data_IF_905720251523
#
_entry.id   IF_905720251523
#
_cell.length_a   1.000
_cell.length_b   1.000
_cell.length_c   1.000
_cell.angle_alpha   90.00
_cell.angle_beta   90.00
_cell.angle_gamma   90.00
#
_symmetry.space_group_name_H-M   'P 1'
#
loop_
_entity.id
_entity.type
_entity.pdbx_description
1 polymer ?
#
# COMPACT_ATOMS: atom_id res chain seq x y z
N UNK A 1 9.70 -0.28 -14.29
CA UNK A 1 10.11 -1.83 -14.12
C UNK A 1 8.91 -2.45 -13.36
N UNK A 2 8.15 -2.78 -12.89
CA UNK A 2 8.26 -3.74 -11.78
C UNK A 2 8.44 -4.56 -12.33
N UNK A 3 9.24 -6.08 -11.23
CA UNK A 3 9.75 -6.46 -11.45
C UNK A 3 8.27 -8.17 -11.51
N UNK A 4 8.66 -8.22 -13.32
CA UNK A 4 7.65 -9.36 -13.71
C UNK A 4 7.50 -10.70 -13.01
N UNK A 5 8.82 -11.02 -12.50
CA UNK A 5 9.24 -12.07 -11.41
C UNK A 5 8.64 -12.35 -9.85
N UNK A 6 7.99 -11.15 -9.75
CA UNK A 6 6.93 -11.21 -8.27
C UNK A 6 5.55 -11.37 -8.95
N UNK A 7 5.08 -10.65 -10.13
CA UNK A 7 4.04 -11.09 -10.50
C UNK A 7 3.24 -12.66 -10.78
N UNK A 8 4.97 -13.23 -11.55
CA UNK A 8 4.89 -14.79 -11.09
C UNK A 8 4.58 -15.77 -10.73
N UNK A 9 5.88 -15.14 -9.83
CA UNK A 9 5.84 -15.60 -8.55
C UNK A 9 4.17 -16.28 -7.83
N UNK A 10 4.10 -14.89 -7.46
CA UNK A 10 2.36 -14.99 -6.91
C UNK A 10 1.58 -15.54 -7.54
N UNK A 11 1.72 -15.90 -8.96
CA UNK A 11 0.53 -17.07 -9.73
C UNK A 11 1.12 -17.94 -9.85
N UNK A 12 2.32 -18.33 -9.88
CA UNK A 12 2.66 -19.81 -9.51
C UNK A 12 2.43 -20.49 -7.94
N UNK A 13 2.73 -19.45 -6.51
CA UNK A 13 2.48 -19.91 -5.75
C UNK A 13 0.25 -20.31 -5.91
N UNK A 14 -0.37 -19.69 -6.67
CA UNK A 14 -1.70 -19.73 -6.90
C UNK A 14 -2.42 -20.99 -7.33
N UNK A 15 -1.51 -21.12 -8.27
CA UNK A 15 -1.39 -22.67 -8.99
C UNK A 15 -1.03 -23.72 -8.76
N UNK A 16 0.05 -23.63 -7.74
CA UNK A 16 0.09 -24.73 -6.56
C UNK A 16 -0.58 -24.92 -5.64
N UNK A 17 -1.43 -23.84 -5.14
CA UNK A 17 -2.27 -24.51 -4.00
C UNK A 17 -3.63 -24.72 -5.18
N UNK A 18 -4.01 -24.63 -5.88
CA UNK A 18 -5.21 -25.36 -7.18
C UNK A 18 -5.06 -26.60 -7.78
N UNK A 19 -4.15 -27.03 -7.83
CA UNK A 19 -3.58 -28.00 -8.33
C UNK A 19 -2.68 -28.92 -7.15
N UNK A 20 -3.00 -28.63 -6.10
CA UNK A 20 -2.28 -30.06 -4.83
C UNK A 20 -3.34 -30.82 -5.04
N UNK A 21 -3.09 -32.33 -5.25
CA UNK A 21 -4.13 -33.55 -4.94
C UNK A 21 -4.18 -33.56 -3.99
N UNK A 22 -5.42 -33.77 -3.53
CA UNK A 22 -5.68 -33.76 -1.81
C UNK A 22 -5.13 -35.35 -1.10
N UNK A 23 -4.10 -34.93 -0.97
CA UNK A 23 -2.95 -35.74 0.22
C UNK A 23 -4.03 -36.37 1.38
N UNK A 24 -4.64 -37.58 1.32
CA UNK A 24 -4.87 -38.32 1.85
C UNK A 24 -4.05 -38.84 3.10
N UNK A 25 -4.36 -38.42 4.40
CA UNK A 25 -3.25 -38.83 5.17
C UNK A 25 -2.85 -40.56 4.92
N UNK A 26 -2.25 -41.19 4.52
CA UNK A 26 -2.00 -42.20 4.57
C UNK A 26 -1.16 -42.62 5.81
N UNK A 27 -1.42 -43.11 7.27
CA UNK A 27 -1.08 -43.48 7.81
C UNK A 27 -0.24 -44.92 7.63
N UNK A 28 1.00 -44.88 7.47
CA UNK A 28 1.99 -45.83 7.49
C UNK A 28 2.69 -45.97 8.60
N UNK A 29 2.65 -47.14 8.78
CA UNK A 29 3.45 -48.14 10.13
C UNK A 29 5.27 -47.83 10.07
N UNK A 30 5.56 -48.34 10.66
CA UNK A 30 7.26 -48.02 10.80
C UNK A 30 8.11 -48.87 10.00
N UNK A 31 7.11 -49.84 9.19
CA UNK A 31 7.83 -50.87 8.48
C UNK A 31 7.61 -50.53 6.69
N UNK A 32 6.62 -50.01 6.32
CA UNK A 32 7.26 -49.25 4.86
C UNK A 32 6.11 -50.66 3.94
N UNK A 33 5.13 -50.78 4.34
CA UNK A 33 3.97 -51.83 3.64
C UNK A 33 2.65 -51.38 4.11
N UNK A 34 2.12 -51.07 2.44
CA UNK A 34 0.91 -50.55 2.03
C UNK A 34 -0.21 -51.79 2.47
N UNK A 35 -0.79 -51.82 3.71
CA UNK A 35 -2.20 -52.64 3.86
C UNK A 35 -3.00 -52.61 2.90
N UNK A 36 -2.87 -52.88 2.08
CA UNK A 36 -4.32 -53.38 1.12
C UNK A 36 -4.87 -54.08 2.00
N UNK A 37 -6.33 -54.23 2.82
CA UNK A 37 -6.99 -54.91 3.52
C UNK A 37 -8.24 -55.28 2.41
N UNK A 38 -7.92 -56.20 1.26
CA UNK A 38 -8.98 -56.65 0.97
C UNK A 38 -9.81 -57.38 1.47
N UNK A 39 -10.65 -56.79 1.76
CA UNK A 39 -12.18 -57.41 2.67
C UNK A 39 -12.54 -58.03 1.42
N UNK A 40 -12.81 -59.62 1.56
CA UNK A 40 -13.41 -60.82 0.99
C UNK A 40 -14.91 -60.38 1.30
N UNK A 41 -16.06 -60.22 0.52
CA UNK A 41 -17.25 -60.25 0.69
C UNK A 41 -18.08 -61.83 0.80
N UNK A 42 -17.24 -61.98 1.82
CA UNK A 42 -18.32 -63.44 2.32
C UNK A 42 -20.27 -62.31 3.38
N UNK A 43 -20.69 -62.47 2.68
CA UNK A 43 -21.93 -62.04 2.76
C UNK A 43 -23.32 -62.91 2.76
N UNK A 44 -22.93 -64.04 4.06
CA UNK A 44 -24.00 -64.18 4.55
C UNK A 44 -25.15 -63.02 5.53
N UNK A 45 -25.37 -62.32 4.63
CA UNK A 45 -26.62 -61.37 5.23
C UNK A 45 -27.89 -62.06 5.50
N UNK A 46 -28.37 -61.81 6.81
CA UNK A 46 -29.19 -62.40 7.72
C UNK A 46 -30.84 -62.07 6.78
N UNK A 47 -30.92 -62.79 6.53
CA UNK A 47 -32.67 -62.88 5.81
C UNK A 47 -33.71 -61.78 6.66
N UNK A 48 -34.80 -60.85 5.50
CA UNK A 48 -35.48 -60.48 6.11
C UNK A 48 -36.43 -60.86 7.35
N UNK A 49 -37.03 -61.86 7.19
CA UNK A 49 -37.27 -62.98 8.27
C UNK A 49 -36.77 -62.74 9.76
N UNK A 50 -35.47 -63.15 9.57
CA UNK A 50 -34.45 -63.18 11.04
C UNK A 50 -34.23 -61.91 11.25
N UNK A 51 -34.15 -60.71 10.37
CA UNK A 51 -34.30 -59.25 10.80
C UNK A 51 -35.56 -58.98 11.52
N UNK A 52 -36.82 -59.23 10.79
CA UNK A 52 -38.11 -59.18 11.63
C UNK A 52 -37.89 -59.79 13.47
N UNK A 53 -37.72 -60.85 13.31
CA UNK A 53 -37.69 -61.88 14.59
C UNK A 53 -36.46 -61.01 15.46
N UNK A 54 -35.50 -60.74 15.01
CA UNK A 54 -34.77 -59.75 16.22
C UNK A 54 -35.34 -58.88 16.57
N UNK A 55 -35.78 -58.08 15.61
CA UNK A 55 -36.33 -56.58 16.07
C UNK A 55 -37.98 -56.78 16.57
N UNK A 56 -38.73 -58.13 16.58
CA UNK A 56 -39.51 -58.28 17.23
C UNK A 56 -39.24 -58.75 18.61
N UNK A 57 -38.44 -59.26 18.89
CA UNK A 57 -37.48 -60.01 19.75
C UNK A 57 -36.83 -59.20 21.03
N UNK A 58 -36.11 -58.02 20.22
CA UNK A 58 -35.97 -56.58 21.23
C UNK A 58 -36.90 -56.08 21.64
N UNK A 59 -38.02 -55.58 20.96
CA UNK A 59 -39.52 -54.86 21.37
C UNK A 59 -40.04 -55.55 22.48
N UNK A 60 -40.19 -56.88 22.78
CA UNK A 60 -40.46 -57.80 24.00
C UNK A 60 -39.46 -57.71 25.07
N UNK A 61 -38.22 -57.59 24.66
CA UNK A 61 -37.25 -57.75 25.84
C UNK A 61 -36.92 -56.42 26.46
N UNK A 62 -36.92 -55.40 25.75
CA UNK A 62 -36.77 -53.70 25.88
C UNK A 62 -38.01 -52.92 26.14
N UNK A 63 -39.24 -53.40 25.79
CA UNK A 63 -40.52 -52.28 26.47
C UNK A 63 -40.50 -51.35 25.29
N UNK A 64 -40.37 -50.83 24.01
CA UNK A 64 -39.40 -49.53 23.39
C UNK A 64 -40.04 -49.51 22.15
N UNK A 65 -40.38 -48.38 21.39
CA UNK A 65 -41.34 -48.12 20.19
C UNK A 65 -40.50 -48.11 19.16
N UNK A 66 -39.95 -48.66 17.92
CA UNK A 66 -39.43 -49.27 16.95
C UNK A 66 -38.79 -48.00 16.41
N UNK A 67 -39.21 -46.83 16.20
CA UNK A 67 -38.71 -45.32 15.93
C UNK A 67 -37.51 -45.05 16.45
N UNK A 68 -36.94 -45.76 17.49
CA UNK A 68 -35.98 -45.20 18.14
C UNK A 68 -34.51 -46.13 17.80
N UNK A 69 -34.68 -47.08 17.71
CA UNK A 69 -33.51 -47.94 17.12
C UNK A 69 -32.85 -47.62 15.78
N UNK A 70 -33.29 -46.63 14.96
CA UNK A 70 -32.73 -46.16 13.53
C UNK A 70 -32.27 -44.63 13.95
N UNK A 71 -31.70 -44.37 15.11
CA UNK A 71 -31.19 -43.40 15.27
C UNK A 71 -29.75 -43.36 15.99
N UNK A 72 -28.56 -43.85 15.16
CA UNK A 72 -27.06 -43.92 15.46
C UNK A 72 -26.58 -42.96 16.50
N UNK A 73 -25.85 -43.19 17.37
CA UNK A 73 -24.74 -43.56 18.16
C UNK A 73 -24.63 -43.86 19.50
N UNK A 74 -25.60 -43.86 20.58
CA UNK A 74 -25.36 -44.32 21.98
C UNK A 74 -26.61 -45.26 22.22
N UNK A 75 -26.83 -46.25 21.69
CA UNK A 75 -27.07 -47.50 22.95
C UNK A 75 -26.67 -48.63 22.49
N UNK A 76 -25.41 -48.43 23.76
CA UNK A 76 -25.08 -49.99 24.77
C UNK A 76 -26.50 -50.85 24.81
N UNK A 77 -27.26 -50.75 24.85
CA UNK A 77 -28.91 -51.53 25.29
C UNK A 77 -28.82 -52.50 24.71
N UNK A 78 -29.10 -52.22 23.00
CA UNK A 78 -29.38 -53.35 21.99
C UNK A 78 -28.19 -54.00 22.03
N UNK A 79 -27.11 -53.00 21.92
CA UNK A 79 -25.49 -54.16 22.22
C UNK A 79 -25.40 -55.21 23.10
N UNK A 80 -25.91 -54.51 24.19
CA UNK A 80 -25.37 -55.42 25.38
C UNK A 80 -26.60 -56.40 25.37
N UNK A 81 -27.75 -56.01 25.00
CA UNK A 81 -29.20 -57.04 25.29
C UNK A 81 -28.58 -58.35 23.61
N UNK A 82 -27.87 -58.00 23.04
CA UNK A 82 -27.44 -59.14 21.49
C UNK A 82 -26.56 -59.81 21.94
N UNK A 83 -25.57 -59.03 22.82
CA UNK A 83 -24.80 -60.18 23.99
C UNK A 83 -24.99 -60.73 24.69
N UNK A 84 -25.95 -59.99 25.52
CA UNK A 84 -26.81 -61.39 26.98
C UNK A 84 -27.33 -62.85 26.19
N UNK A 85 -28.12 -62.43 25.12
CA UNK A 85 -28.84 -63.08 24.03
C UNK A 85 -28.07 -64.14 23.55
N UNK A 86 -26.79 -63.91 22.94
CA UNK A 86 -26.24 -64.86 22.62
C UNK A 86 -25.72 -65.60 22.95
N UNK A 87 -25.14 -65.37 24.62
CA UNK A 87 -24.87 -66.42 25.67
C UNK A 87 -25.98 -67.17 26.95
N UNK A 88 -26.92 -66.46 26.37
CA UNK A 88 -28.98 -67.19 27.03
C UNK A 88 -28.52 -68.43 27.01
N UNK A 89 -28.30 -69.21 27.97
CA UNK A 89 -28.90 -70.92 28.04
C UNK A 89 -29.89 -71.35 27.40
N UNK A 90 -31.52 -70.98 27.53
CA UNK A 90 -32.52 -71.09 27.15
C UNK A 90 -32.42 -70.89 25.70
N UNK A 91 -31.91 -70.35 24.85
CA UNK A 91 -32.06 -70.26 23.42
C UNK A 91 -31.51 -71.21 22.83
N UNK A 92 -32.38 -72.03 21.64
CA UNK A 92 -31.76 -73.11 20.98
C UNK A 92 -29.78 -72.25 19.77
N UNK A 93 -29.19 -73.23 19.35
CA UNK A 93 -27.52 -72.99 18.96
C UNK A 93 -28.01 -72.11 18.08
N UNK A 94 -29.16 -72.27 17.02
CA UNK A 94 -29.16 -71.48 15.80
C UNK A 94 -29.60 -70.30 16.56
N UNK A 95 -30.26 -69.39 17.38
CA UNK A 95 -30.60 -68.46 18.12
C UNK A 95 -29.44 -68.18 18.52
N UNK A 96 -28.34 -68.95 19.28
CA UNK A 96 -27.61 -68.12 19.65
C UNK A 96 -26.62 -67.99 18.76
N UNK A 97 -25.99 -68.13 17.77
CA UNK A 97 -25.52 -68.57 16.59
C UNK A 97 -25.88 -67.05 15.30
N UNK A 98 -27.33 -66.82 15.71
CA UNK A 98 -27.80 -65.75 14.85
C UNK A 98 -27.53 -64.38 15.81
N UNK A 99 -27.82 -63.90 16.89
CA UNK A 99 -26.97 -63.09 17.81
C UNK A 99 -25.94 -62.75 17.99
N UNK A 100 -24.72 -63.68 18.21
CA UNK A 100 -23.62 -63.79 17.74
C UNK A 100 -23.43 -63.12 16.27
N UNK A 101 -23.67 -63.72 14.95
CA UNK A 101 -23.47 -63.05 13.68
C UNK A 101 -24.12 -61.69 14.04
N UNK A 102 -25.31 -61.27 14.22
CA UNK A 102 -25.83 -59.87 14.63
C UNK A 102 -24.81 -59.00 15.45
N UNK A 103 -24.62 -59.50 16.49
CA UNK A 103 -23.22 -58.48 17.04
C UNK A 103 -22.30 -58.16 16.76
N UNK A 104 -21.70 -59.17 15.70
CA UNK A 104 -20.08 -59.12 14.62
C UNK A 104 -20.47 -58.01 13.54
N UNK A 105 -21.43 -58.13 13.07
CA UNK A 105 -21.73 -57.50 12.01
C UNK A 105 -22.26 -55.80 12.27
N UNK A 106 -23.30 -56.05 13.27
CA UNK A 106 -23.77 -54.59 14.20
C UNK A 106 -22.52 -53.72 14.60
N UNK A 107 -21.36 -54.32 15.36
CA UNK A 107 -20.33 -53.63 15.28
C UNK A 107 -19.25 -53.36 14.66
N UNK A 108 -19.40 -54.18 13.32
CA UNK A 108 -18.62 -53.53 12.43
C UNK A 108 -19.24 -52.54 11.48
N UNK A 109 -20.46 -52.56 11.11
CA UNK A 109 -21.01 -51.32 11.05
C UNK A 109 -20.99 -50.06 11.59
N UNK A 110 -21.30 -50.27 13.06
CA UNK A 110 -21.21 -49.04 13.82
C UNK A 110 -19.51 -48.30 13.53
N UNK A 111 -18.74 -49.07 13.49
CA UNK A 111 -17.49 -48.40 13.65
C UNK A 111 -16.92 -47.68 11.70
N UNK A 112 -17.73 -48.35 11.31
CA UNK A 112 -17.38 -47.72 9.72
C UNK A 112 -18.74 -46.66 9.23
N UNK A 113 -19.32 -46.59 9.90
CA UNK A 113 -20.27 -45.27 10.37
C UNK A 113 -19.41 -44.54 10.91
N UNK A 114 -19.30 -44.58 12.64
CA UNK A 114 -18.64 -43.89 13.33
C UNK A 114 -17.05 -42.93 12.20
N UNK A 115 -16.31 -44.25 11.98
CA UNK A 115 -15.28 -43.28 10.81
C UNK A 115 -15.64 -42.60 9.28
N UNK A 116 -16.74 -42.50 8.96
CA UNK A 116 -17.47 -41.97 8.32
C UNK A 116 -17.90 -40.76 8.38
N UNK A 117 -18.39 -40.65 9.68
CA UNK A 117 -19.10 -39.63 10.48
C UNK A 117 -17.98 -38.67 10.76
N UNK A 118 -16.59 -39.04 11.10
CA UNK A 118 -15.24 -37.85 11.70
C UNK A 118 -15.07 -37.63 10.45
N UNK A 119 -14.41 -38.20 9.39
CA UNK A 119 -14.33 -37.92 7.99
C UNK A 119 -14.83 -36.83 7.53
N UNK A 120 -16.29 -36.86 7.73
CA UNK A 120 -17.22 -35.66 7.29
C UNK A 120 -17.17 -34.49 8.26
N UNK A 121 -16.83 -34.43 9.37
CA UNK A 121 -15.96 -33.62 10.15
C UNK A 121 -14.81 -32.85 9.61
N UNK A 122 -14.07 -33.72 9.16
CA UNK A 122 -12.66 -33.27 9.08
C UNK A 122 -12.95 -32.56 7.86
N UNK A 123 -13.79 -33.20 6.88
CA UNK A 123 -14.03 -32.12 5.76
C UNK A 123 -14.42 -31.14 5.99
N UNK A 124 -15.56 -30.94 6.03
CA UNK A 124 -16.35 -29.47 6.84
C UNK A 124 -15.37 -28.57 7.71
N UNK A 125 -14.37 -29.12 8.21
CA UNK A 125 -13.47 -28.05 8.94
C UNK A 125 -12.52 -27.59 7.94
N UNK A 126 -11.95 -28.69 6.96
CA UNK A 126 -11.26 -28.15 6.04
C UNK A 126 -11.69 -27.07 5.39
N UNK A 127 -13.13 -27.19 4.36
CA UNK A 127 -13.64 -26.74 3.69
C UNK A 127 -13.59 -25.14 4.33
N UNK A 128 -14.29 -25.17 5.58
CA UNK A 128 -14.55 -23.97 6.16
C UNK A 128 -13.09 -23.11 6.66
N UNK A 129 -11.80 -23.89 6.85
CA UNK A 129 -10.45 -23.13 6.68
C UNK A 129 -10.03 -22.77 5.38
N UNK A 130 -10.30 -23.34 4.03
CA UNK A 130 -10.45 -22.72 2.72
C UNK A 130 -11.15 -21.44 2.55
N UNK A 131 -12.36 -21.67 2.58
CA UNK A 131 -12.70 -20.63 2.79
C UNK A 131 -12.45 -19.20 3.32
N UNK A 132 -12.04 -19.46 4.59
CA UNK A 132 -11.22 -18.63 5.55
C UNK A 132 -9.90 -18.07 4.60
N UNK A 133 -9.08 -19.35 4.27
CA UNK A 133 -7.67 -18.83 3.38
C UNK A 133 -8.11 -17.40 2.39
N UNK A 134 -8.89 -17.69 1.79
CA UNK A 134 -9.48 -17.31 0.11
C UNK A 134 -10.00 -16.13 0.40
N UNK A 135 -11.05 -16.13 1.77
CA UNK A 135 -11.31 -14.32 2.07
C UNK A 135 -10.17 -13.54 2.50
N UNK A 136 -8.88 -13.68 3.21
CA UNK A 136 -8.12 -13.52 3.41
C UNK A 136 -6.80 -13.02 2.09
N UNK A 137 -6.75 -14.14 1.46
CA UNK A 137 -6.19 -14.08 0.16
C UNK A 137 -6.62 -12.54 -0.77
N UNK A 138 -8.00 -12.57 -1.10
CA UNK A 138 -8.75 -11.42 -1.45
C UNK A 138 -8.11 -10.27 -1.07
N UNK A 139 -8.77 -10.58 0.55
CA UNK A 139 -8.66 -8.82 1.02
C UNK A 139 -7.35 -8.39 0.85
N UNK A 140 -6.05 -9.00 0.59
CA UNK A 140 -4.85 -8.71 0.84
C UNK A 140 -4.83 -8.18 -0.75
N UNK A 141 -5.61 -9.36 -1.85
CA UNK A 141 -5.34 -8.45 -2.35
C UNK A 141 -5.81 -7.15 -2.82
N UNK A 142 -6.78 -6.85 -2.37
CA UNK A 142 -7.65 -5.46 -2.69
C UNK A 142 -6.39 -4.17 -1.80
N UNK A 143 -5.79 -4.80 -0.11
CA UNK A 143 -4.81 -3.95 -0.23
C UNK A 143 -3.66 -3.79 -0.69
N UNK A 144 -2.96 -4.65 -1.75
CA UNK A 144 -2.06 -4.67 -2.71
C UNK A 144 -2.53 -3.62 -3.63
N UNK A 145 -3.49 -4.08 -4.44
CA UNK A 145 -4.44 -2.97 -5.42
C UNK A 145 -4.55 -1.63 -5.23
N UNK A 146 -4.99 -1.21 -3.74
CA UNK A 146 -5.32 0.14 -3.41
C UNK A 146 -3.54 0.62 -2.89
N UNK A 147 -2.30 -0.08 -2.37
CA UNK A 147 -1.35 0.44 -2.27
C UNK A 147 -0.57 1.01 -3.28
N UNK A 148 -0.61 -0.02 -4.74
CA UNK A 148 -0.13 0.18 -5.65
C UNK A 148 -1.10 1.38 -6.74
N UNK A 149 -2.11 1.91 -6.34
CA UNK A 149 -2.59 2.82 -7.08
C UNK A 149 -1.98 4.06 -5.96
N UNK A 150 -1.69 4.17 -4.64
CA UNK A 150 -1.31 4.92 -3.56
C UNK A 150 0.25 5.26 -4.24
N UNK A 151 0.96 4.09 -4.47
CA UNK A 151 2.40 4.72 -4.99
C UNK A 151 2.41 5.20 -6.05
N UNK A 152 1.55 4.82 -7.13
CA UNK A 152 1.63 5.41 -8.86
C UNK A 152 1.23 7.15 -8.48
N UNK A 153 0.33 7.27 -7.25
CA UNK A 153 -0.15 9.06 -6.92
C UNK A 153 0.73 9.34 -6.21
N UNK A 154 1.83 8.77 -5.69
CA UNK A 154 2.93 9.43 -5.25
C UNK A 154 4.41 9.67 -5.91
N UNK A 155 4.12 9.04 -7.22
CA UNK A 155 5.49 8.66 -8.36
C UNK A 155 4.81 9.91 -9.23
N UNK A 156 3.63 10.49 -9.38
CA UNK A 156 3.47 11.49 -10.20
C UNK A 156 3.32 12.37 -9.29
N UNK A 157 3.28 12.49 -7.97
CA UNK A 157 3.68 13.94 -6.98
C UNK A 157 4.72 14.35 -6.91
N UNK A 158 6.32 13.45 -7.04
CA UNK A 158 7.66 13.56 -6.83
C UNK A 158 8.08 14.05 -8.05
N UNK A 159 7.14 13.18 -9.32
CA UNK A 159 7.74 14.64 -10.44
C UNK A 159 6.96 15.73 -10.37
N UNK A 160 5.90 15.94 -10.32
CA UNK A 160 5.69 17.33 -10.37
C UNK A 160 6.73 18.05 -9.22
N UNK A 161 7.03 17.37 -8.04
CA UNK A 161 8.15 18.44 -7.38
C UNK A 161 9.30 18.82 -8.12
N UNK A 162 9.66 17.31 -8.45
CA UNK A 162 11.10 18.19 -9.22
C UNK A 162 10.93 18.80 -10.66
N UNK A 163 10.24 18.94 -11.82
CA UNK A 163 9.82 20.24 -12.29
C UNK A 163 9.87 21.50 -11.59
N UNK A 164 9.06 21.43 -10.72
CA UNK A 164 9.39 22.73 -9.98
C UNK A 164 10.68 22.78 -9.38
N UNK A 165 11.03 22.21 -9.14
CA UNK A 165 12.58 22.32 -8.24
C UNK A 165 13.41 22.56 -9.76
N UNK A 166 13.45 22.19 -10.71
CA UNK A 166 13.91 22.73 -12.29
C UNK A 166 13.72 23.79 -12.31
N UNK A 167 12.56 24.37 -12.20
CA UNK A 167 12.13 25.82 -12.76
C UNK A 167 12.69 26.80 -11.52
N UNK A 168 12.28 26.76 -10.15
CA UNK A 168 13.21 27.49 -9.19
C UNK A 168 14.59 27.64 -9.52
N UNK A 169 15.60 26.45 -9.97
CA UNK A 169 17.21 26.48 -10.15
C UNK A 169 17.68 27.36 -11.17
N UNK A 170 16.36 27.08 -12.20
CA UNK A 170 16.78 28.06 -13.56
C UNK A 170 16.14 30.11 -13.10
N UNK A 171 15.00 29.85 -12.39
CA UNK A 171 14.82 31.53 -11.88
C UNK A 171 16.17 31.80 -11.18
N UNK A 172 16.54 30.95 -10.12
CA UNK A 172 17.99 31.29 -8.91
C UNK A 172 19.20 31.47 -9.91
N UNK A 173 19.27 31.00 -11.47
CA UNK A 173 20.32 31.06 -11.82
C UNK A 173 20.15 32.62 -12.54
N UNK A 174 19.00 32.62 -13.09
CA UNK A 174 18.73 34.07 -13.76
C UNK A 174 19.53 35.22 -12.84
N UNK A 175 18.97 35.12 -11.75
CA UNK A 175 18.70 36.21 -10.59
C UNK A 175 20.11 35.95 -10.37
N UNK A 176 20.95 34.86 -9.92
CA UNK A 176 22.23 35.33 -9.57
C UNK A 176 23.51 35.91 -10.52
N UNK A 177 23.26 35.72 -12.27
CA UNK A 177 23.17 36.26 -13.08
C UNK A 177 22.95 37.87 -13.04
N UNK A 178 21.64 38.30 -12.35
CA UNK A 178 21.47 39.63 -12.64
C UNK A 178 22.18 40.75 -11.51
N UNK A 179 22.20 39.99 -10.53
CA UNK A 179 22.86 40.99 -9.68
C UNK A 179 23.89 41.38 -9.50
N UNK A 180 25.36 40.86 -10.08
CA UNK A 180 26.62 41.41 -10.47
C UNK A 180 26.81 42.55 -11.10
N UNK A 181 25.40 42.17 -12.23
CA UNK A 181 25.14 43.49 -13.17
C UNK A 181 24.57 45.02 -12.80
N UNK A 182 24.04 44.58 -11.69
CA UNK A 182 22.85 45.45 -10.91
C UNK A 182 24.31 46.43 -10.01
N UNK A 183 24.98 45.36 -9.36
CA UNK A 183 26.41 45.79 -8.19
C UNK A 183 27.16 46.74 -9.08
N UNK A 184 27.14 46.15 -10.38
CA UNK A 184 28.12 47.23 -11.63
C UNK A 184 27.52 48.39 -12.01
N UNK A 185 26.32 48.08 -12.23
CA UNK A 185 25.49 49.89 -12.52
C UNK A 185 25.77 50.50 -11.13
N UNK A 186 25.03 50.38 -10.07
CA UNK A 186 25.29 51.11 -8.64
C UNK A 186 26.92 51.93 -8.82
N UNK A 187 28.05 50.72 -9.24
CA UNK A 187 28.92 51.12 -8.60
C UNK A 187 29.87 52.57 -9.83
N UNK A 188 28.75 52.27 -11.42
CA UNK A 188 29.06 53.47 -12.25
C UNK A 188 28.44 54.56 -12.04
N UNK A 189 27.34 54.45 -11.49
CA UNK A 189 26.23 55.49 -10.69
C UNK A 189 27.19 56.56 -9.54
N UNK A 190 27.47 55.18 -8.77
CA UNK A 190 28.69 56.06 -7.63
C UNK A 190 29.94 56.93 -8.08
N UNK A 191 30.51 56.49 -8.95
CA UNK A 191 31.30 57.27 -9.57
C UNK A 191 31.24 58.51 -10.83
N UNK A 192 29.92 58.61 -11.28
CA UNK A 192 29.50 59.15 -12.12
C UNK A 192 28.86 60.54 -11.38
N UNK A 193 28.42 60.17 -9.98
CA UNK A 193 27.91 61.35 -8.69
C UNK A 193 29.28 62.05 -8.40
N UNK A 194 30.45 61.25 -7.97
CA UNK A 194 31.62 61.69 -7.39
C UNK A 194 31.94 62.71 -8.43
N UNK A 195 32.21 62.46 -9.69
CA UNK A 195 32.72 63.17 -10.75
C UNK A 195 31.89 64.59 -10.85
N UNK A 196 30.59 64.53 -10.42
CA UNK A 196 29.73 65.28 -11.07
C UNK A 196 29.63 66.33 -9.61
N UNK A 197 30.09 65.53 -8.36
CA UNK A 197 30.14 66.51 -7.37
C UNK A 197 31.52 67.53 -7.58
N UNK A 198 32.82 67.14 -7.87
CA UNK A 198 33.90 67.54 -8.33
C UNK A 198 33.63 68.78 -9.17
N UNK A 199 33.17 68.33 -10.14
CA UNK A 199 32.92 69.47 -11.40
C UNK A 199 31.82 70.75 -10.88
N UNK A 200 30.71 70.14 -9.77
CA UNK A 200 30.07 71.18 -9.61
C UNK A 200 31.36 72.30 -8.30
N UNK A 201 32.18 71.55 -7.29
CA UNK A 201 32.65 72.46 -6.66
C UNK A 201 34.01 72.93 -7.35
N UNK A 202 34.36 72.60 -8.63
CA UNK A 202 35.32 73.44 -9.38
C UNK A 202 34.60 74.58 -9.86
N UNK A 203 33.36 74.39 -10.42
CA UNK A 203 32.31 75.28 -11.52
C UNK A 203 32.12 76.39 -10.27
N UNK A 204 31.59 76.10 -8.81
CA UNK A 204 31.41 77.09 -8.05
C UNK A 204 32.76 78.29 -7.45
N UNK A 205 33.64 77.51 -6.96
CA UNK A 205 35.01 78.06 -7.23
C UNK A 205 35.53 78.86 -8.56
N UNK A 206 35.46 78.79 -9.59
CA UNK A 206 35.45 79.64 -10.79
C UNK A 206 34.21 80.77 -10.83
N UNK A 207 33.05 80.38 -10.36
CA UNK A 207 31.90 81.46 -9.88
C UNK A 207 32.39 82.62 -9.09
N UNK A 208 32.80 82.28 -8.10
CA UNK A 208 33.19 82.87 -6.80
C UNK A 208 34.22 83.64 -7.38
N UNK A 209 35.09 83.30 -7.94
CA UNK A 209 36.45 84.24 -8.89
C UNK A 209 35.98 85.18 -9.71
N UNK A 210 34.89 84.47 -10.39
CA UNK A 210 34.14 85.90 -11.54
C UNK A 210 33.69 87.03 -10.52
N UNK A 211 32.78 86.25 -9.43
CA UNK A 211 31.95 87.44 -8.78
C UNK A 211 32.72 88.29 -8.33
N UNK A 212 34.24 87.66 -7.58
CA UNK A 212 35.11 88.90 -7.10
C UNK A 212 36.07 89.48 -7.94
N UNK A 213 36.38 89.19 -9.39
CA UNK A 213 37.00 89.82 -10.08
C UNK A 213 35.66 90.65 -10.56
N UNK A 214 34.37 90.83 -10.91
CA UNK A 214 33.44 91.58 -11.90
C UNK A 214 33.61 92.57 -11.32
N UNK A 215 33.48 93.68 -9.70
CA UNK A 215 33.75 95.00 -9.70
C UNK A 215 34.93 95.71 -9.90
N UNK A 216 36.06 94.55 -10.08
CA UNK A 216 37.34 95.30 -10.35
C UNK A 216 36.98 95.87 -11.85
N UNK A 217 36.72 94.75 -12.91
CA UNK A 217 36.21 94.54 -13.99
C UNK A 217 35.45 96.36 -14.42
N UNK A 218 33.89 95.65 -13.66
CA UNK A 218 33.38 97.58 -13.94
C UNK A 218 33.80 98.69 -13.04
N UNK A 219 34.61 98.92 -12.05
CA UNK A 219 35.50 100.07 -11.89
C UNK A 219 36.13 100.28 -12.88
N UNK A 220 37.11 99.59 -13.72
CA UNK A 220 38.01 100.00 -15.02
C UNK A 220 36.83 100.77 -15.98
N UNK A 221 36.02 99.78 -16.03
CA UNK A 221 34.79 100.05 -17.52
C UNK A 221 34.48 102.17 -17.15
N UNK A 222 34.15 101.84 -15.42
CA UNK A 222 33.65 103.55 -15.42
C UNK A 222 34.75 104.26 -15.58
N UNK A 223 36.00 103.90 -15.36
CA UNK A 223 37.33 104.82 -15.47
C UNK A 223 37.15 105.31 -16.39
N UNK A 224 37.77 103.79 -17.75
CA UNK A 224 37.51 104.24 -19.07
C UNK A 224 37.03 105.28 -19.50
N UNK A 225 35.14 105.23 -19.12
CA UNK A 225 34.14 105.92 -19.61
C UNK A 225 34.40 107.35 -19.17
N UNK A 226 34.48 107.65 -17.91
CA UNK A 226 34.92 109.27 -17.84
C UNK A 226 36.21 109.90 -18.25
N UNK A 227 37.16 108.93 -18.60
CA UNK A 227 38.61 109.32 -19.19
C UNK A 227 37.98 109.81 -20.81
N UNK A 228 37.37 109.14 -21.57
CA UNK A 228 36.29 109.24 -23.04
C UNK A 228 36.14 110.20 -22.75
N UNK A 229 35.11 110.64 -22.15
CA UNK A 229 33.94 112.07 -21.64
C UNK A 229 34.94 113.00 -21.42
N UNK A 230 36.09 113.35 -20.48
CA UNK A 230 37.21 114.28 -20.38
C UNK A 230 37.93 114.09 -21.81
N UNK A 231 38.34 113.68 -22.77
CA UNK A 231 38.82 113.74 -23.90
C UNK A 231 38.15 114.50 -24.70
N UNK A 232 36.27 113.70 -24.62
CA UNK A 232 36.00 114.28 -25.74
C UNK A 232 35.55 115.78 -25.46
N UNK A 233 35.57 116.16 -24.29
CA UNK A 233 35.29 117.89 -23.85
C UNK A 233 36.36 118.48 -24.39
N UNK A 234 37.79 117.76 -24.10
CA UNK A 234 38.97 118.82 -24.39
C UNK A 234 38.92 119.35 -25.88
N UNK A 235 38.87 118.03 -26.41
CA UNK A 235 38.72 117.82 -27.88
C UNK A 235 37.70 119.23 -28.58
N UNK A 236 36.10 119.30 -27.78
CA UNK A 236 35.09 120.13 -28.21
C UNK A 236 35.77 121.35 -28.00
N UNK A 237 36.88 122.01 -26.86
CA UNK A 237 37.31 122.74 -26.32
C UNK A 237 38.49 123.05 -27.78
N UNK A 238 39.20 122.32 -27.76
CA UNK A 238 39.75 122.53 -29.21
C UNK A 238 39.70 123.11 -30.36
N UNK A 239 38.57 122.59 -30.69
CA UNK A 239 37.62 122.51 -32.04
C UNK A 239 37.05 124.06 -31.97
N UNK A 240 36.39 124.28 -30.69
CA UNK A 240 35.94 125.62 -30.85
C UNK A 240 36.65 126.94 -30.56
N UNK A 241 38.34 126.83 -30.11
CA UNK A 241 38.79 127.71 -30.06
C UNK A 241 39.84 128.00 -31.76
N UNK A 242 39.85 126.89 -32.98
CA UNK A 242 40.26 126.67 -34.04
C UNK A 242 39.12 127.36 -35.02
N UNK A 243 37.87 128.07 -34.60
CA UNK A 243 36.91 128.72 -35.46
C UNK A 243 37.51 129.91 -34.98
#
# INVERSE_FOLDING_TARGET
MIDDDLENELLAQLDMLMDAPAKSGSATDSKGKAVVEEVESDTNLPTQEQISFAIMTMQELLGGDPSHFCKVPDQPAAFEAAQILSRAPQLSSSQQKFWADFTTIYTHFSRKFWVLESKVAAADSVKKSVADSTAAVLKKKEEFLAAKEAHVTQITHVQGLKEKISNLEAELSELRNQVPLAEQSEQSLAEQRNKLRVDMEVGLKYAAKIKEQLPSFTASADEAVEEIKTMKEEWSSWQNNLS
#
